data_IF_798440635806
#
_entry.id   IF_798440635806
#
_cell.length_a   1.000
_cell.length_b   1.000
_cell.length_c   1.000
_cell.angle_alpha   90.00
_cell.angle_beta   90.00
_cell.angle_gamma   90.00
#
_symmetry.space_group_name_H-M   'P 1'
#
loop_
_entity.id
_entity.type
_entity.pdbx_description
1 polymer ?
#
# COMPACT_ATOMS: atom_id res chain seq x y z
N UNK A 1 -20.84 -33.40 12.28
CA UNK A 1 -19.90 -32.81 10.92
C UNK A 1 -20.99 -31.75 10.65
N UNK A 2 -20.24 -30.54 10.35
CA UNK A 2 -20.55 -29.39 10.04
C UNK A 2 -19.34 -28.34 9.89
N UNK A 3 -18.79 -28.78 8.05
CA UNK A 3 -17.48 -28.21 7.39
C UNK A 3 -18.16 -27.99 6.62
N UNK A 4 -17.50 -27.09 5.77
CA UNK A 4 -18.24 -26.66 4.31
C UNK A 4 -19.52 -25.78 4.63
N UNK A 5 -18.74 -24.41 4.28
CA UNK A 5 -19.04 -23.59 2.88
C UNK A 5 -18.56 -21.91 3.01
N UNK A 6 -17.52 -21.58 3.47
CA UNK A 6 -17.21 -20.01 3.35
C UNK A 6 -15.72 -20.63 2.55
N UNK A 7 -15.78 -20.39 1.07
CA UNK A 7 -14.78 -21.06 -0.02
C UNK A 7 -15.10 -18.89 -0.46
N UNK A 8 -14.39 -18.49 0.06
CA UNK A 8 -14.50 -16.41 -0.39
C UNK A 8 -14.37 -16.74 -1.82
N UNK A 9 -15.03 -16.62 -2.54
CA UNK A 9 -14.85 -16.37 -4.05
C UNK A 9 -13.90 -15.31 -4.03
N UNK A 10 -12.61 -15.28 -4.46
CA UNK A 10 -11.74 -13.90 -4.59
C UNK A 10 -11.75 -13.68 -6.13
N UNK A 11 -11.90 -12.63 -6.42
CA UNK A 11 -12.19 -12.58 -8.04
C UNK A 11 -10.78 -11.94 -8.80
N UNK A 12 -10.40 -13.05 -9.73
CA UNK A 12 -9.12 -12.71 -10.05
C UNK A 12 -8.55 -11.26 -10.70
N UNK A 13 -9.64 -10.61 -10.81
CA UNK A 13 -9.28 -8.97 -10.90
C UNK A 13 -10.21 -8.08 -10.36
N UNK A 14 -9.92 -7.04 -9.35
CA UNK A 14 -10.57 -6.38 -8.86
C UNK A 14 -11.29 -5.30 -9.96
N UNK A 15 -12.75 -5.65 -9.57
CA UNK A 15 -13.41 -4.57 -10.65
C UNK A 15 -14.07 -3.13 -9.74
N UNK A 16 -14.25 -3.66 -8.74
CA UNK A 16 -14.91 -2.37 -7.42
C UNK A 16 -13.79 -1.60 -6.66
N UNK A 17 -13.61 -0.10 -7.21
CA UNK A 17 -13.06 0.08 -6.21
C UNK A 17 -13.64 1.25 -5.82
N UNK A 18 -13.71 1.61 -4.51
CA UNK A 18 -14.81 2.93 -3.68
C UNK A 18 -14.25 3.60 -4.13
N UNK A 19 -14.08 5.47 -3.80
CA UNK A 19 -13.37 6.60 -3.84
C UNK A 19 -13.51 7.01 -2.66
N UNK A 20 -12.61 7.51 -1.73
CA UNK A 20 -12.28 8.38 -0.24
C UNK A 20 -11.60 9.57 -0.81
N UNK A 21 -12.43 10.56 -0.64
CA UNK A 21 -11.22 11.53 -0.83
C UNK A 21 -10.53 11.62 -2.06
N UNK A 22 -11.15 11.24 -3.08
CA UNK A 22 -10.31 10.87 -4.38
C UNK A 22 -9.33 9.66 -4.31
N UNK A 23 -9.01 8.77 -3.43
CA UNK A 23 -8.22 7.55 -3.06
C UNK A 23 -8.74 6.77 -3.60
N UNK A 24 -8.52 5.43 -4.20
CA UNK A 24 -9.28 4.57 -4.61
C UNK A 24 -8.76 3.49 -3.12
N UNK A 25 -10.07 2.36 -3.01
CA UNK A 25 -10.26 1.62 -1.66
C UNK A 25 -10.95 0.67 -2.67
N UNK A 26 -10.19 -1.09 -2.75
CA UNK A 26 -11.14 -2.09 -3.02
C UNK A 26 -11.87 -2.93 -1.71
N UNK A 27 -12.76 -3.06 -2.32
CA UNK A 27 -13.19 -4.10 -1.11
C UNK A 27 -11.92 -6.13 -0.83
N UNK A 28 -12.05 -6.31 0.56
CA UNK A 28 -11.89 -7.81 0.50
C UNK A 28 -10.10 -7.04 0.78
N UNK A 29 -9.59 -6.11 1.30
CA UNK A 29 -8.05 -5.75 1.48
C UNK A 29 -8.18 -5.14 2.83
N UNK A 30 -7.38 -5.73 3.68
CA UNK A 30 -6.64 -4.89 4.59
C UNK A 30 -5.12 -4.55 4.35
N UNK A 31 -5.75 -3.02 5.52
CA UNK A 31 -4.71 -1.78 5.25
C UNK A 31 -3.46 -1.60 6.40
N UNK A 32 -2.34 -2.16 6.29
CA UNK A 32 -1.07 -1.34 7.29
C UNK A 32 -1.85 -0.09 7.28
N UNK A 33 -1.18 0.36 8.50
CA UNK A 33 -0.94 2.21 8.88
C UNK A 33 0.19 2.95 8.16
N UNK A 34 0.97 2.26 7.27
CA UNK A 34 2.08 2.30 6.36
C UNK A 34 1.70 2.14 5.23
N UNK A 35 0.38 2.24 4.76
CA UNK A 35 0.69 2.20 3.56
C UNK A 35 0.27 0.74 2.75
N UNK A 36 0.62 -0.11 3.35
CA UNK A 36 1.14 -1.51 2.77
C UNK A 36 -0.79 -2.13 2.97
N UNK A 37 -0.76 -2.51 1.71
CA UNK A 37 -1.90 -3.09 1.62
C UNK A 37 -1.62 -4.86 1.47
N UNK A 38 -2.74 -6.03 1.99
CA UNK A 38 -2.58 -7.20 2.11
C UNK A 38 -4.14 -7.62 1.78
N UNK A 39 -4.00 -8.82 0.83
CA UNK A 39 -5.27 -9.02 0.29
C UNK A 39 -4.93 -10.81 0.32
N UNK A 40 -5.51 -11.69 1.04
CA UNK A 40 -6.03 -13.06 1.04
C UNK A 40 -6.35 -13.88 -0.08
N UNK A 41 -5.32 -14.40 -0.68
CA UNK A 41 -6.21 -15.27 -1.68
C UNK A 41 -6.64 -17.12 -1.59
N UNK A 42 -6.64 -17.36 -3.06
CA UNK A 42 -7.01 -19.00 -2.45
C UNK A 42 -5.86 -19.67 -2.03
N UNK A 43 -6.28 -20.78 -1.34
CA UNK A 43 -4.76 -21.61 -0.72
C UNK A 43 -4.26 -20.52 0.36
N UNK A 44 -4.85 -19.68 1.02
CA UNK A 44 -4.37 -19.23 2.26
C UNK A 44 -2.66 -18.03 2.61
N UNK A 45 -2.23 -17.85 0.91
CA UNK A 45 -1.50 -17.08 0.70
C UNK A 45 -1.64 -15.42 0.59
N UNK A 46 -1.19 -14.54 0.70
CA UNK A 46 -1.25 -13.24 1.17
C UNK A 46 -0.69 -12.66 -0.11
N UNK A 47 -1.47 -11.56 -1.22
CA UNK A 47 -0.36 -10.86 -1.84
C UNK A 47 -0.45 -9.25 -1.30
N UNK A 48 0.73 -8.80 -0.97
CA UNK A 48 0.86 -7.57 -0.47
C UNK A 48 1.35 -6.50 -1.70
N UNK A 49 0.73 -5.08 -1.61
CA UNK A 49 1.02 -3.97 -2.31
C UNK A 49 1.43 -3.10 -1.20
N UNK A 50 1.37 -1.58 -2.43
CA UNK A 50 1.19 -0.38 -1.30
C UNK A 50 -0.02 0.38 -2.96
N UNK A 51 -0.78 1.11 -1.44
CA UNK A 51 -2.39 1.98 -1.47
C UNK A 51 -2.02 2.52 -2.65
N UNK A 52 -3.46 2.90 -3.19
CA UNK A 52 -3.58 4.27 -3.95
C UNK A 52 -2.87 5.41 -3.55
N UNK A 53 -3.30 5.87 -1.74
CA UNK A 53 -2.53 7.03 -1.31
C UNK A 53 -1.13 7.19 -1.36
N UNK A 54 -0.38 6.08 -1.33
CA UNK A 54 1.02 5.78 -1.37
C UNK A 54 1.28 6.56 -2.70
N UNK A 55 1.24 5.95 -3.69
CA UNK A 55 0.83 6.26 -4.95
C UNK A 55 0.93 7.11 -5.63
N UNK A 56 0.45 8.28 -4.69
CA UNK A 56 -0.37 9.78 -5.39
C UNK A 56 0.32 10.47 -4.50
N UNK A 57 0.96 10.43 -3.19
CA UNK A 57 2.40 10.76 -2.59
C UNK A 57 3.23 10.57 -2.59
N UNK A 58 3.69 9.46 -3.35
CA UNK A 58 5.14 9.12 -3.43
C UNK A 58 5.50 8.99 -4.99
N UNK A 59 4.47 9.11 -5.76
CA UNK A 59 4.16 8.89 -7.19
C UNK A 59 4.73 7.75 -7.81
N UNK A 60 5.34 7.77 -9.64
CA UNK A 60 5.44 6.42 -9.89
C UNK A 60 7.01 5.98 -9.42
N UNK A 61 7.38 5.05 -9.12
CA UNK A 61 8.52 4.81 -8.20
C UNK A 61 9.83 4.67 -9.38
N UNK A 62 10.88 4.94 -9.57
CA UNK A 62 11.93 4.50 -10.25
C UNK A 62 12.74 2.86 -10.25
N UNK A 63 12.63 2.73 -9.07
CA UNK A 63 13.18 0.84 -8.38
C UNK A 63 12.40 0.52 -7.66
N UNK A 64 12.54 -0.87 -6.88
CA UNK A 64 12.06 -1.30 -5.82
C UNK A 64 13.18 -2.73 -5.32
N UNK A 65 13.41 -2.54 -3.79
CA UNK A 65 13.70 -3.68 -3.34
C UNK A 65 13.07 -4.38 -2.70
N UNK A 66 13.09 -5.70 -2.83
CA UNK A 66 12.02 -6.79 -2.39
C UNK A 66 12.56 -7.73 -1.57
N UNK A 67 12.40 -8.68 -0.79
CA UNK A 67 13.15 -9.44 -0.10
C UNK A 67 12.91 -10.76 -0.96
N UNK A 68 13.95 -11.85 -1.26
CA UNK A 68 13.60 -12.88 -1.86
C UNK A 68 12.86 -14.08 -1.65
N UNK A 69 12.28 -14.57 -2.32
CA UNK A 69 11.61 -15.72 -1.89
C UNK A 69 12.58 -16.60 -1.30
N UNK A 70 11.53 -17.25 -0.11
CA UNK A 70 11.93 -17.91 1.11
C UNK A 70 12.39 -16.88 1.89
N UNK A 71 13.26 -15.78 2.01
CA UNK A 71 12.94 -14.49 2.59
C UNK A 71 11.64 -14.35 3.80
N UNK A 72 12.10 -13.94 5.22
CA UNK A 72 11.15 -13.66 6.21
C UNK A 72 10.77 -12.44 6.02
N UNK A 73 9.50 -11.85 6.51
CA UNK A 73 8.96 -10.65 6.56
C UNK A 73 8.56 -10.88 7.90
N UNK A 74 8.40 -9.45 8.82
CA UNK A 74 7.88 -9.48 9.90
C UNK A 74 6.97 -8.20 10.22
N UNK A 75 6.00 -8.13 10.64
CA UNK A 75 5.10 -7.58 11.11
C UNK A 75 5.15 -5.92 11.83
N UNK A 76 4.89 -5.22 10.69
CA UNK A 76 5.37 -3.65 11.06
C UNK A 76 7.06 -3.77 11.00
N UNK A 77 7.96 -4.25 10.80
CA UNK A 77 8.82 -4.08 10.48
C UNK A 77 9.11 -3.78 8.83
N UNK A 78 10.54 -3.38 8.49
CA UNK A 78 10.88 -3.21 6.66
C UNK A 78 10.77 -4.19 6.36
N UNK A 79 10.06 -4.48 5.15
CA UNK A 79 9.68 -5.49 4.47
C UNK A 79 9.89 -5.22 3.00
N UNK A 80 9.96 -4.22 2.51
CA UNK A 80 10.60 -3.07 1.08
C UNK A 80 11.46 -1.66 1.10
N UNK A 81 11.43 -1.71 0.66
CA UNK A 81 12.19 -0.29 -0.03
C UNK A 81 11.67 0.02 -2.07
N UNK A 82 11.76 1.55 -1.74
CA UNK A 82 12.08 2.28 -2.79
C UNK A 82 12.71 3.20 -3.47
N UNK A 83 12.70 3.44 -4.59
CA UNK A 83 13.79 4.85 -4.90
C UNK A 83 12.57 5.03 -5.93
N UNK A 84 13.29 6.66 -5.83
CA UNK A 84 12.87 7.98 -6.72
C UNK A 84 13.47 9.19 -6.99
N UNK A 85 14.12 9.78 -7.86
CA UNK A 85 14.69 10.74 -8.09
C UNK A 85 16.26 10.60 -7.25
N UNK A 86 16.48 9.73 -6.86
CA UNK A 86 17.91 9.63 -6.08
C UNK A 86 17.50 9.56 -4.53
N UNK A 87 16.26 9.51 -4.16
CA UNK A 87 15.58 9.19 -2.47
C UNK A 87 15.24 8.08 -2.65
N UNK A 88 15.23 7.60 -1.63
CA UNK A 88 15.04 6.06 -0.82
C UNK A 88 13.95 5.76 0.35
N UNK A 89 12.68 5.22 0.32
CA UNK A 89 12.27 5.27 1.56
C UNK A 89 11.61 3.75 1.55
N UNK A 90 11.31 3.27 2.78
CA UNK A 90 11.05 1.80 3.38
C UNK A 90 9.44 1.83 3.62
N UNK A 91 8.87 0.72 3.39
CA UNK A 91 7.20 0.28 3.77
C UNK A 91 7.53 -0.47 4.45
N UNK A 92 6.66 -0.72 5.74
CA UNK A 92 6.93 -1.93 6.57
C UNK A 92 5.71 -2.81 5.97
N UNK A 93 6.10 -4.51 6.31
CA UNK A 93 5.72 -5.59 5.88
C UNK A 93 4.04 -5.31 6.82
N UNK A 94 2.57 -5.36 6.19
CA UNK A 94 1.69 -5.62 6.89
C UNK A 94 1.27 -7.13 7.10
N UNK A 95 2.41 -7.80 7.03
CA UNK A 95 2.03 -9.16 7.95
C UNK A 95 3.28 -9.86 8.39
N UNK A 96 3.56 -10.51 9.39
CA UNK A 96 4.62 -11.90 9.04
C UNK A 96 4.74 -12.90 8.42
N UNK A 97 5.45 -13.67 7.93
CA UNK A 97 5.47 -14.84 6.72
C UNK A 97 7.00 -15.01 6.05
N UNK A 98 6.75 -15.78 5.34
CA UNK A 98 8.25 -16.12 4.14
C UNK A 98 7.21 -15.92 2.81
N UNK A 99 8.33 -15.02 2.06
CA UNK A 99 8.19 -14.53 0.64
C UNK A 99 8.22 -16.39 -0.12
N UNK A 100 6.49 -16.03 -0.98
CA UNK A 100 6.59 -17.51 -1.71
C UNK A 100 6.46 -16.72 -3.44
N UNK A 101 6.57 -15.54 -3.43
CA UNK A 101 6.74 -15.17 -4.67
C UNK A 101 7.11 -13.61 -4.93
N UNK A 102 7.47 -12.89 -6.54
CA UNK A 102 7.65 -11.88 -6.22
C UNK A 102 7.05 -11.16 -7.49
N UNK A 103 6.56 -10.16 -7.61
CA UNK A 103 6.09 -9.49 -9.36
C UNK A 103 6.78 -8.99 -9.61
N UNK A 104 7.42 -9.83 -10.57
CA UNK A 104 8.66 -9.23 -11.50
C UNK A 104 8.22 -8.38 -12.61
N UNK A 105 7.05 -8.35 -12.71
CA UNK A 105 6.28 -7.21 -13.89
C UNK A 105 6.61 -6.05 -13.64
N UNK A 106 6.60 -5.59 -11.92
CA UNK A 106 6.53 -4.22 -11.40
C UNK A 106 7.75 -4.09 -11.39
N UNK A 107 9.26 -5.20 -11.06
CA UNK A 107 10.36 -4.93 -11.15
C UNK A 107 10.91 -4.03 -12.64
N UNK A 108 10.46 -4.51 -13.34
CA UNK A 108 10.73 -4.49 -15.10
C UNK A 108 9.92 -2.97 -15.49
N UNK A 109 8.87 -2.90 -14.93
CA UNK A 109 7.96 -1.96 -15.38
C UNK A 109 7.45 -0.92 -13.72
N UNK A 110 8.41 -0.14 -13.03
CA UNK A 110 7.38 0.22 -11.31
C UNK A 110 6.19 0.94 -11.46
N UNK A 111 6.39 1.57 -12.53
CA UNK A 111 5.32 2.62 -13.22
C UNK A 111 3.36 2.07 -12.79
N UNK A 112 3.71 0.93 -13.22
CA UNK A 112 2.82 -0.40 -12.91
C UNK A 112 1.77 -0.34 -11.68
N UNK A 113 2.53 0.00 -10.54
CA UNK A 113 2.25 -0.01 -8.63
C UNK A 113 1.07 1.36 -9.13
N UNK A 114 1.66 2.36 -9.64
CA UNK A 114 0.95 3.71 -9.86
C UNK A 114 -0.46 2.83 -10.33
N UNK A 115 0.00 2.77 -11.49
CA UNK A 115 -1.21 3.19 -12.42
C UNK A 115 -2.51 1.74 -12.08
N UNK A 116 -1.80 0.63 -11.28
CA UNK A 116 -2.72 -0.80 -10.87
C UNK A 116 -2.21 -1.03 -9.81
N UNK A 117 -2.31 -0.02 -8.50
CA UNK A 117 -2.01 -0.51 -7.31
C UNK A 117 -2.47 -1.43 -6.63
N UNK A 118 -3.81 -2.14 -7.52
CA UNK A 118 -4.45 -3.48 -6.29
C UNK A 118 -4.93 -4.94 -7.52
N UNK A 119 -4.27 -4.24 -8.77
CA UNK A 119 -4.85 -5.03 -9.99
C UNK A 119 -3.03 -5.79 -9.77
N UNK A 120 -2.21 -5.32 -11.41
CA UNK A 120 -1.11 -5.74 -11.59
C UNK A 120 -0.07 -5.23 -10.96
N UNK A 121 -0.05 -4.22 -9.99
CA UNK A 121 0.85 -2.97 -9.14
C UNK A 121 0.86 -3.78 -7.80
N UNK A 122 0.78 -5.56 -7.29
CA UNK A 122 0.65 -5.98 -6.22
C UNK A 122 2.55 -6.20 -6.65
N UNK A 123 2.88 -6.24 -5.17
CA UNK A 123 4.75 -6.35 -5.06
C UNK A 123 4.98 -8.18 -4.46
N UNK A 124 4.32 -8.85 -3.82
CA UNK A 124 4.77 -9.82 -3.55
C UNK A 124 3.92 -10.91 -2.90
N UNK A 125 4.10 -12.30 -2.67
CA UNK A 125 2.95 -12.99 -2.31
C UNK A 125 3.67 -13.75 -1.39
N UNK A 126 2.83 -14.06 0.27
CA UNK A 126 3.66 -14.28 1.33
C UNK A 126 3.04 -15.48 1.24
N UNK A 127 3.47 -16.58 2.22
CA UNK A 127 3.39 -17.76 2.94
C UNK A 127 2.91 -17.06 4.61
N UNK A 128 2.24 -17.19 5.17
CA UNK A 128 1.75 -16.25 6.39
C UNK A 128 2.18 -17.00 7.96
N UNK A 129 2.64 -16.43 8.96
CA UNK A 129 3.19 -17.32 9.83
C UNK A 129 1.94 -16.88 10.92
N UNK A 130 1.75 -15.96 10.80
CA UNK A 130 0.39 -15.79 12.19
C UNK A 130 -0.35 -14.58 11.38
N UNK A 131 -1.63 -15.53 10.32
CA UNK A 131 -2.26 -14.94 9.60
C UNK A 131 -3.70 -14.49 10.51
N UNK A 132 -4.37 -15.26 11.38
CA UNK A 132 -5.06 -14.66 12.20
C UNK A 132 -4.80 -13.19 13.55
N UNK A 133 -3.51 -13.57 13.80
CA UNK A 133 -3.31 -12.53 14.25
C UNK A 133 -2.62 -11.29 13.64
N UNK A 134 -2.00 -11.20 12.56
CA UNK A 134 -1.60 -10.28 11.85
C UNK A 134 -2.91 -9.21 11.74
N UNK A 135 -3.70 -10.03 10.45
CA UNK A 135 -4.91 -9.58 10.33
C UNK A 135 -5.39 -8.68 11.25
N UNK A 136 -5.89 -9.13 12.43
CA UNK A 136 -6.74 -8.15 13.39
C UNK A 136 -5.65 -6.88 14.07
N UNK A 137 -4.78 -6.59 13.60
CA UNK A 137 -4.34 -5.93 13.40
C UNK A 137 -4.11 -4.31 12.75
N UNK A 138 -4.74 -5.05 11.08
CA UNK A 138 -4.85 -4.24 9.89
C UNK A 138 -5.87 -3.66 10.55
N UNK A 139 -6.28 -3.12 9.41
CA UNK A 139 -7.56 -1.80 8.98
C UNK A 139 -8.15 -2.07 8.13
N UNK A 140 -9.72 -2.81 8.36
CA UNK A 140 -10.72 -3.47 7.48
C UNK A 140 -11.99 -2.93 7.29
N UNK A 141 -12.72 -2.46 6.20
CA UNK A 141 -14.06 -2.09 5.47
C UNK A 141 -14.07 -0.77 5.96
N UNK A 142 -15.07 -0.10 7.13
CA UNK A 142 -15.33 1.23 7.03
C UNK A 142 -13.95 1.96 8.17
N UNK A 143 -13.24 1.46 8.68
CA UNK A 143 -12.20 2.03 9.58
C UNK A 143 -10.80 2.44 8.84
N UNK A 144 -10.93 1.28 6.75
CA UNK A 144 -9.85 1.89 5.93
C UNK A 144 -10.28 3.25 5.49
N UNK A 145 -11.70 3.20 5.27
CA UNK A 145 -12.55 4.65 4.70
C UNK A 145 -12.17 5.49 5.87
N UNK A 146 -12.22 5.70 7.21
CA UNK A 146 -12.11 6.83 8.34
C UNK A 146 -10.62 7.40 8.07
N UNK A 147 -10.31 5.84 8.25
CA UNK A 147 -8.48 6.27 8.07
C UNK A 147 -8.19 7.08 6.91
N UNK A 148 -7.91 6.67 5.93
CA UNK A 148 -7.97 7.37 4.55
C UNK A 148 -8.43 9.09 4.47
N UNK A 149 -9.42 9.00 4.88
CA UNK A 149 -9.90 10.21 5.47
C UNK A 149 -9.08 10.98 6.04
N UNK A 150 -8.76 10.36 7.32
CA UNK A 150 -7.51 11.11 8.28
C UNK A 150 -6.36 11.58 8.08
N UNK A 151 -5.50 10.84 6.63
CA UNK A 151 -4.44 10.43 5.79
C UNK A 151 -4.71 11.41 5.07
N UNK A 152 -5.81 12.03 4.53
CA UNK A 152 -5.87 12.88 3.71
C UNK A 152 -6.07 13.95 4.55
N UNK A 153 -6.40 14.28 5.31
CA UNK A 153 -6.97 15.79 6.09
C UNK A 153 -5.15 16.39 6.34
N UNK A 154 -4.26 15.43 7.20
CA UNK A 154 -2.97 15.65 7.52
C UNK A 154 -2.44 15.38 6.15
N UNK A 155 -2.63 15.02 5.06
CA UNK A 155 -1.46 15.61 3.47
C UNK A 155 -1.87 17.11 3.41
N UNK A 156 -3.44 17.64 3.59
CA UNK A 156 -3.54 18.40 3.12
C UNK A 156 -3.16 19.43 4.36
N UNK A 157 -2.69 19.42 5.57
CA UNK A 157 -2.35 20.09 6.43
C UNK A 157 -0.76 20.51 6.35
N UNK A 158 0.20 19.20 5.87
CA UNK A 158 1.36 19.26 5.76
C UNK A 158 1.87 20.50 4.44
N UNK A 159 0.79 20.09 3.16
CA UNK A 159 0.72 20.74 2.06
C UNK A 159 0.31 22.53 1.81
N UNK A 160 -0.81 22.52 2.61
CA UNK A 160 -0.82 23.67 3.11
C UNK A 160 0.06 24.73 4.10
N UNK A 161 0.75 23.97 5.10
CA UNK A 161 2.28 24.74 5.84
C UNK A 161 3.50 24.85 4.83
N UNK A 162 3.37 24.61 3.53
CA UNK A 162 4.27 25.34 2.36
C UNK A 162 3.93 25.90 1.85
N UNK A 163 2.48 26.89 2.11
CA UNK A 163 2.31 28.02 1.47
C UNK A 163 1.49 27.76 0.06
N UNK A 164 0.78 26.39 -0.35
CA UNK A 164 -0.13 25.74 -1.07
C UNK A 164 -1.11 25.60 -0.61
N UNK A 165 -2.13 26.44 -1.49
CA UNK A 165 -3.39 26.19 -0.97
C UNK A 165 -4.08 25.27 -2.81
N UNK A 166 -4.34 23.78 -2.37
CA UNK A 166 -5.15 23.17 -3.79
C UNK A 166 -6.14 23.80 -3.83
N UNK A 167 -6.05 25.07 -4.52
CA UNK A 167 -7.62 25.83 -4.34
C UNK A 167 -8.47 25.78 -5.00
N UNK A 168 -8.58 24.51 -6.10
CA UNK A 168 -9.83 24.10 -7.22
C UNK A 168 -10.27 22.72 -6.44
N UNK A 169 -9.66 21.54 -5.67
CA UNK A 169 -9.81 20.27 -5.38
C UNK A 169 -9.78 19.59 -6.71
N UNK A 170 -8.58 20.18 -7.33
CA UNK A 170 -7.91 19.02 -8.42
C UNK A 170 -7.36 17.66 -7.74
N UNK A 171 -7.58 16.84 -8.26
CA UNK A 171 -7.06 15.38 -7.59
C UNK A 171 -5.44 15.63 -7.18
N UNK A 172 -5.26 15.03 -6.08
CA UNK A 172 -4.19 14.64 -5.43
C UNK A 172 -3.27 13.76 -6.23
N UNK A 173 -2.27 13.95 -7.13
CA UNK A 173 -1.22 13.44 -7.64
C UNK A 173 -0.09 13.61 -7.73
N UNK A 174 0.80 12.80 -7.58
CA UNK A 174 2.49 12.99 -7.43
C UNK A 174 2.92 14.12 -6.44
N UNK A 175 2.43 14.02 -5.00
CA UNK A 175 2.60 15.13 -4.24
C UNK A 175 4.87 15.25 -4.10
N UNK A 176 5.23 14.51 -4.25
CA UNK A 176 7.06 14.83 -4.20
C UNK A 176 7.16 15.35 -5.49
N UNK A 177 6.64 15.10 -6.61
CA UNK A 177 7.20 15.61 -8.12
C UNK A 177 6.55 17.07 -8.23
N UNK A 178 5.75 17.51 -7.51
CA UNK A 178 4.98 18.94 -7.72
C UNK A 178 5.08 20.08 -6.43
N UNK A 179 5.65 19.22 -5.33
CA UNK A 179 5.91 20.12 -4.15
C UNK A 179 7.38 19.48 -3.57
N UNK A 180 8.67 20.50 -4.16
CA UNK A 180 9.77 20.09 -4.52
C UNK A 180 10.33 20.89 -2.61
N UNK A 181 9.54 21.42 -1.98
CA UNK A 181 9.71 21.92 -1.03
C UNK A 181 9.53 21.16 0.40
N UNK A 182 8.19 20.65 0.53
CA UNK A 182 7.67 18.97 1.08
C UNK A 182 8.75 18.21 1.42
N UNK A 183 9.49 18.07 2.36
CA UNK A 183 10.50 16.88 2.67
C UNK A 183 10.18 15.53 2.58
N UNK A 184 10.87 14.91 1.83
CA UNK A 184 10.76 13.56 1.56
C UNK A 184 10.85 12.60 2.86
N UNK A 185 11.41 13.23 3.78
CA UNK A 185 11.56 12.36 5.17
C UNK A 185 10.42 12.68 6.22
N UNK A 186 9.67 13.67 5.60
CA UNK A 186 8.73 13.94 6.41
C UNK A 186 7.29 13.20 6.14
N UNK A 187 7.33 13.24 5.11
CA UNK A 187 6.28 11.76 3.82
C UNK A 187 6.47 10.42 4.22
N UNK A 188 7.87 9.96 4.75
CA UNK A 188 7.84 8.71 5.03
C UNK A 188 7.60 9.06 6.29
N UNK A 189 8.03 9.67 7.73
CA UNK A 189 7.98 9.05 8.53
C UNK A 189 6.63 9.29 8.79
N UNK A 190 5.68 10.39 8.73
CA UNK A 190 4.60 10.70 8.66
C UNK A 190 3.50 9.64 7.98
N UNK A 191 3.65 9.10 6.60
CA UNK A 191 2.82 7.70 5.86
C UNK A 191 3.01 6.69 5.86
N UNK A 192 4.33 6.24 5.80
CA UNK A 192 5.12 5.53 5.70
C UNK A 192 5.45 4.46 6.73
N UNK A 193 5.73 5.62 7.91
CA UNK A 193 6.23 5.17 9.85
C UNK A 193 7.51 4.80 9.62
N UNK A 194 8.76 5.00 8.73
CA UNK A 194 10.02 4.71 8.57
C UNK A 194 10.74 5.96 8.46
#
# INVERSE_FOLDING_TARGET
MLEDSWQLQIPARISTIHQVDGFGLPEGHFFHLGHAWARVEHGGRIRIGLDDFAMKVFGAMDSLDLPLTGEEVKFSEVGLAFKREGKEAQALSPLSGVVAAQNYQVTKKPAVIKEQPYNDGWLMVIEPAAMKKDLKNLLYGQESTEWIQAEHQKLVEMVSSVGMTYADGGPIDDVVGNLPDLSWDKLTEEFLRT
#
